data_IF_664116981346
#
_entry.id   IF_664116981346
#
_cell.length_a   1.000
_cell.length_b   1.000
_cell.length_c   1.000
_cell.angle_alpha   90.00
_cell.angle_beta   90.00
_cell.angle_gamma   90.00
#
_symmetry.space_group_name_H-M   'P 1'
#
loop_
_entity.id
_entity.type
_entity.pdbx_description
1 polymer ?
#
# COMPACT_ATOMS: atom_id res chain seq x y z
N UNK A 1 0.03 -11.13 -10.25
CA UNK A 1 -0.63 -9.74 -9.92
C UNK A 1 0.50 -9.19 -8.31
N UNK A 2 1.06 -8.19 -8.75
CA UNK A 2 2.50 -7.73 -7.74
C UNK A 2 1.42 -7.58 -6.38
N UNK A 3 1.46 -7.81 -5.06
CA UNK A 3 1.19 -7.02 -4.75
C UNK A 3 1.86 -6.15 -3.87
N UNK A 4 1.74 -4.97 -3.21
CA UNK A 4 2.71 -3.95 -2.87
C UNK A 4 2.53 -3.82 -1.37
N UNK A 5 3.49 -3.41 -0.64
CA UNK A 5 3.71 -3.48 0.81
C UNK A 5 1.85 -2.80 1.19
N UNK A 6 1.12 -1.98 0.06
CA UNK A 6 -0.36 -1.95 0.97
C UNK A 6 -0.89 -3.08 1.19
N UNK A 7 -0.78 -4.25 0.83
CA UNK A 7 -1.43 -5.56 1.01
C UNK A 7 -2.35 -5.69 -0.29
N UNK A 8 -2.29 -4.25 -0.96
CA UNK A 8 -3.30 -4.45 -2.49
C UNK A 8 -2.30 -4.47 -4.00
N UNK A 9 -2.83 -5.28 -5.17
CA UNK A 9 -2.71 -4.71 -6.40
C UNK A 9 -1.46 -3.84 -6.13
N UNK A 10 -0.20 -3.50 -6.79
CA UNK A 10 0.55 -2.57 -7.39
C UNK A 10 -0.37 -2.23 -8.34
N UNK A 11 -0.78 -3.02 -9.77
CA UNK A 11 -1.32 -2.82 -10.43
C UNK A 11 -2.32 -2.13 -10.55
N UNK A 12 -3.20 -1.38 -9.76
CA UNK A 12 -4.01 -0.14 -8.83
C UNK A 12 -3.47 0.43 -8.51
N UNK A 13 -2.46 0.90 -7.92
CA UNK A 13 -1.49 2.05 -7.61
C UNK A 13 -1.68 3.27 -8.53
N UNK A 14 -2.10 4.46 -8.56
CA UNK A 14 -2.24 5.44 -9.68
C UNK A 14 -0.77 5.94 -10.17
N UNK A 15 0.06 5.76 -8.95
CA UNK A 15 1.80 5.58 -9.52
C UNK A 15 2.18 4.73 -10.53
N UNK A 16 1.86 3.40 -10.55
CA UNK A 16 2.07 2.72 -11.30
C UNK A 16 1.13 2.83 -12.42
N UNK A 17 0.29 2.81 -12.31
CA UNK A 17 -0.77 3.35 -13.58
C UNK A 17 -0.11 4.40 -14.47
N UNK A 18 0.03 5.47 -13.90
CA UNK A 18 0.63 6.58 -14.76
C UNK A 18 2.43 6.07 -14.91
N UNK A 19 2.78 5.02 -14.75
CA UNK A 19 3.99 5.04 -14.89
C UNK A 19 5.41 5.94 -14.34
N UNK A 20 4.42 6.62 -13.09
CA UNK A 20 5.49 7.70 -12.06
C UNK A 20 5.72 6.67 -10.93
N UNK A 21 6.06 5.30 -10.69
CA UNK A 21 6.72 4.38 -9.54
C UNK A 21 7.78 4.62 -9.71
N UNK A 22 8.04 5.16 -8.35
CA UNK A 22 10.11 5.23 -8.32
C UNK A 22 10.51 3.54 -8.41
N UNK A 23 9.96 2.49 -7.97
CA UNK A 23 10.09 1.45 -8.33
C UNK A 23 9.86 0.63 -9.68
N UNK A 24 9.42 1.10 -10.54
CA UNK A 24 9.08 0.94 -12.01
C UNK A 24 8.41 -0.07 -11.73
N UNK A 25 8.38 -1.38 -12.80
CA UNK A 25 7.24 -2.17 -12.36
C UNK A 25 7.72 -3.46 -11.15
N UNK A 26 8.63 -2.73 -10.48
CA UNK A 26 8.72 -3.84 -9.36
C UNK A 26 8.16 -3.92 -8.23
N UNK A 27 7.91 -2.65 -8.34
CA UNK A 27 6.10 -2.42 -7.02
C UNK A 27 6.69 -1.80 -5.91
N UNK A 28 5.81 -1.49 -4.62
CA UNK A 28 6.78 -1.31 -3.39
C UNK A 28 7.13 -2.79 -2.73
N UNK A 29 8.50 -2.45 -1.87
CA UNK A 29 8.88 -3.28 -0.96
C UNK A 29 9.48 -2.38 0.08
N UNK A 30 9.24 -3.24 1.26
CA UNK A 30 9.08 -1.99 2.77
C UNK A 30 10.88 -2.07 2.94
N UNK A 31 10.83 -0.49 3.22
CA UNK A 31 12.25 0.53 3.08
C UNK A 31 12.55 0.78 1.78
N UNK A 32 12.57 -0.07 0.80
CA UNK A 32 12.79 0.57 -0.53
C UNK A 32 12.09 1.69 -1.10
N UNK A 33 10.22 1.91 -0.59
CA UNK A 33 9.89 2.81 -1.15
C UNK A 33 9.76 4.09 -0.09
N UNK A 34 10.66 4.77 0.20
CA UNK A 34 10.99 5.83 1.39
C UNK A 34 10.14 7.24 0.97
N UNK A 35 9.29 6.84 -0.66
CA UNK A 35 8.56 8.35 -0.97
C UNK A 35 6.95 7.99 -0.79
N UNK A 36 6.70 6.12 -0.81
CA UNK A 36 5.54 6.10 -0.19
C UNK A 36 4.92 5.99 1.05
N UNK A 37 3.83 6.65 1.55
CA UNK A 37 3.60 6.91 3.25
C UNK A 37 3.44 5.51 3.36
N UNK A 38 2.41 4.71 2.93
CA UNK A 38 2.33 3.20 2.68
C UNK A 38 3.68 2.48 3.14
N UNK A 39 4.55 2.76 2.78
CA UNK A 39 5.90 1.68 2.70
C UNK A 39 6.19 2.50 4.33
N UNK A 40 6.40 3.75 4.38
CA UNK A 40 6.62 4.46 5.31
C UNK A 40 6.39 3.62 7.01
N UNK A 41 4.80 4.04 6.73
CA UNK A 41 3.70 3.88 7.62
C UNK A 41 3.74 2.17 7.78
N UNK A 42 3.78 1.35 6.83
CA UNK A 42 3.85 -0.23 7.03
C UNK A 42 5.46 -0.38 7.96
N UNK A 43 6.49 -0.11 7.45
CA UNK A 43 7.68 -0.43 8.11
C UNK A 43 7.74 0.14 9.56
N UNK A 44 7.47 1.79 9.83
CA UNK A 44 6.84 1.99 11.42
C UNK A 44 6.57 1.11 11.53
N UNK A 45 5.50 0.30 11.48
CA UNK A 45 4.82 -0.68 12.33
C UNK A 45 5.22 -2.00 12.20
N UNK A 46 6.32 -2.02 11.85
CA UNK A 46 7.44 -3.42 11.84
C UNK A 46 6.14 -4.28 11.27
N UNK A 47 5.52 -4.27 10.25
CA UNK A 47 4.68 -4.89 8.94
C UNK A 47 5.21 -5.11 7.46
N UNK A 48 4.81 -6.12 7.07
CA UNK A 48 5.45 -6.29 5.20
C UNK A 48 4.19 -5.74 4.54
N UNK A 49 3.46 -5.86 5.15
CA UNK A 49 1.21 -5.92 4.07
C UNK A 49 0.65 -5.17 5.30
N UNK A 50 -0.01 -4.27 4.59
CA UNK A 50 -1.07 -3.67 5.70
C UNK A 50 -2.00 -4.28 6.18
N UNK A 51 -2.01 -5.59 5.24
CA UNK A 51 -3.50 -6.61 6.02
C UNK A 51 -2.55 -7.01 7.55
N UNK A 52 -1.54 -7.10 7.41
CA UNK A 52 -1.07 -7.49 8.97
C UNK A 52 -1.03 -7.05 9.90
N UNK A 53 -1.39 -5.62 9.32
CA UNK A 53 -1.48 -4.14 10.25
C UNK A 53 -3.13 -4.62 11.19
N UNK A 54 -3.46 -4.56 12.50
CA UNK A 54 -4.50 -4.46 13.34
C UNK A 54 -4.96 -3.42 12.78
N UNK A 55 -4.75 -2.15 12.88
CA UNK A 55 -5.58 -1.15 12.64
C UNK A 55 -6.06 -0.91 10.98
N UNK A 56 -5.53 -2.10 10.09
CA UNK A 56 -5.89 -1.63 8.92
C UNK A 56 -7.22 -2.03 9.00
N UNK A 57 -8.23 -1.26 7.52
CA UNK A 57 -7.73 0.09 7.45
C UNK A 57 -7.57 0.98 8.14
N UNK A 58 -6.30 1.94 7.94
CA UNK A 58 -6.11 3.46 8.76
C UNK A 58 -6.16 4.05 8.33
N UNK A 59 -5.60 5.70 8.73
CA UNK A 59 -6.00 6.51 8.45
C UNK A 59 -4.84 6.75 7.27
N UNK A 60 -3.44 6.33 6.80
CA UNK A 60 -2.80 6.33 5.80
C UNK A 60 -3.43 5.76 4.94
N UNK A 61 -4.23 4.53 4.81
CA UNK A 61 -4.78 3.64 3.48
C UNK A 61 -6.37 4.82 3.07
N UNK A 62 -6.90 5.65 4.30
CA UNK A 62 -7.77 6.62 3.81
C UNK A 62 -7.08 7.85 2.96
N UNK A 63 -5.92 8.25 3.16
CA UNK A 63 -5.14 9.23 2.47
C UNK A 63 -4.13 8.26 0.88
N UNK A 64 -4.53 7.19 1.21
CA UNK A 64 -3.80 6.13 -0.14
C UNK A 64 -4.59 6.44 -1.12
N UNK A 65 -4.11 5.84 -2.33
CA UNK A 65 -4.59 6.12 -3.74
C UNK A 65 -6.15 5.40 -3.73
N UNK A 66 -6.20 4.54 -3.25
CA UNK A 66 -7.35 3.53 -3.17
C UNK A 66 -8.07 4.01 -2.35
N UNK A 67 -9.53 4.11 -3.18
CA UNK A 67 -10.86 4.09 -2.40
C UNK A 67 -10.86 2.74 -0.98
N UNK A 68 -11.08 3.90 -0.06
CA UNK A 68 -11.23 3.62 1.75
C UNK A 68 -12.36 2.25 2.09
N UNK A 69 -13.29 2.35 1.10
CA UNK A 69 -14.18 1.81 0.73
C UNK A 69 -14.01 0.31 0.42
N UNK A 70 -13.05 0.10 -0.12
CA UNK A 70 -12.06 -0.60 -1.40
C UNK A 70 -11.59 -1.75 -0.24
N UNK A 71 -10.60 -0.92 0.79
CA UNK A 71 -9.81 -1.55 1.95
C UNK A 71 -10.96 -2.04 2.81
N UNK A 72 -12.00 -1.53 3.60
CA UNK A 72 -12.82 -1.98 3.84
C UNK A 72 -13.41 -3.37 3.87
N UNK A 73 -13.63 -3.25 2.69
CA UNK A 73 -14.31 -4.80 1.97
C UNK A 73 -13.45 -5.70 2.06
N UNK A 74 -11.94 -5.72 1.77
CA UNK A 74 -10.79 -6.45 1.52
C UNK A 74 -10.34 -6.68 2.91
N UNK A 75 -10.62 -6.11 4.21
CA UNK A 75 -10.11 -6.31 5.43
C UNK A 75 -11.49 -6.89 6.16
N UNK A 76 -13.02 -7.74 5.66
CA UNK A 76 -13.83 -8.09 6.13
C UNK A 76 -14.80 -6.99 7.12
N UNK A 77 -13.95 -5.43 7.70
CA UNK A 77 -14.67 -4.75 8.31
C UNK A 77 -15.57 -3.96 7.20
#
# INVERSE_FOLDING_TARGET
MKVGVCGIACEKCPKMQNNTCPNGSLGCIARENKFCQICNCAFNRNVNLCFECSEFPCETTKQGPISYGFCQYLSGK
#
